data_IF_222571714305
#
_entry.id   IF_222571714305
#
_cell.length_a   1.000
_cell.length_b   1.000
_cell.length_c   1.000
_cell.angle_alpha   90.00
_cell.angle_beta   90.00
_cell.angle_gamma   90.00
#
_symmetry.space_group_name_H-M   'P 1'
#
loop_
_entity.id
_entity.type
_entity.pdbx_description
1 polymer ?
#
# COMPACT_ATOMS: atom_id res chain seq x y z
N UNK A 1 1.17 -9.47 30.80
CA UNK A 1 1.87 -8.49 31.27
C UNK A 1 1.33 -6.87 31.97
N UNK A 2 1.43 -6.59 33.08
CA UNK A 2 0.79 -5.33 33.55
C UNK A 2 1.49 -4.09 33.54
N UNK A 3 1.05 -3.26 32.68
CA UNK A 3 2.06 -2.04 32.32
C UNK A 3 0.82 -0.79 32.61
N UNK A 4 2.00 0.40 33.17
CA UNK A 4 0.84 1.45 33.93
C UNK A 4 1.52 2.22 33.00
N UNK A 5 0.49 3.15 32.55
CA UNK A 5 1.19 4.43 31.51
C UNK A 5 0.24 5.93 32.45
N UNK A 6 1.31 6.79 32.34
CA UNK A 6 0.83 8.02 32.65
C UNK A 6 0.58 8.91 31.22
N UNK A 7 -0.89 9.57 30.68
CA UNK A 7 -1.74 9.87 29.72
C UNK A 7 -1.93 11.23 30.49
N UNK A 8 -1.76 12.39 29.29
CA UNK A 8 -2.18 13.43 29.67
C UNK A 8 -4.02 13.63 30.08
N UNK A 9 -4.51 14.47 30.97
CA UNK A 9 -5.90 14.48 31.67
C UNK A 9 -6.95 14.83 30.06
N UNK A 10 -6.62 15.39 29.30
CA UNK A 10 -7.12 16.05 28.36
C UNK A 10 -7.44 14.64 27.42
N UNK A 11 -6.12 14.02 27.49
CA UNK A 11 -6.49 12.77 26.28
C UNK A 11 -7.35 11.57 26.72
N UNK A 12 -7.06 11.00 28.23
CA UNK A 12 -7.48 10.08 28.53
C UNK A 12 -9.09 10.53 29.22
N UNK A 13 -9.74 12.43 28.81
CA UNK A 13 -11.11 12.21 28.44
C UNK A 13 -11.48 11.97 27.33
N UNK A 14 -10.67 12.22 26.33
CA UNK A 14 -11.20 11.98 25.01
C UNK A 14 -11.06 10.63 24.84
N UNK A 15 -10.17 9.48 25.38
CA UNK A 15 -10.58 8.29 25.02
C UNK A 15 -11.55 7.65 26.07
N UNK A 16 -11.95 7.87 27.00
CA UNK A 16 -13.13 7.37 28.14
C UNK A 16 -14.24 8.31 27.06
N UNK A 17 -14.59 8.67 26.72
CA UNK A 17 -15.89 9.32 26.03
C UNK A 17 -16.05 8.55 24.44
N UNK A 18 -14.90 8.21 23.76
CA UNK A 18 -14.64 7.08 22.81
C UNK A 18 -14.86 6.12 23.12
N UNK A 19 -14.38 5.24 24.00
CA UNK A 19 -14.39 4.09 24.59
C UNK A 19 -16.10 3.90 24.86
N UNK A 20 -17.04 5.06 25.61
CA UNK A 20 -18.30 4.80 25.87
C UNK A 20 -18.91 5.05 24.60
N UNK A 21 -18.67 5.71 23.24
CA UNK A 21 -19.51 6.08 22.18
C UNK A 21 -19.46 4.18 21.49
N UNK A 22 -18.39 3.93 21.71
CA UNK A 22 -17.84 2.45 21.15
C UNK A 22 -18.54 1.38 21.58
N UNK A 23 -19.05 1.67 22.76
CA UNK A 23 -18.96 0.58 23.45
C UNK A 23 -17.92 -0.80 24.15
N UNK A 24 -16.91 0.08 24.29
CA UNK A 24 -15.36 -0.88 24.95
C UNK A 24 -15.07 -0.30 25.95
N UNK A 25 -14.30 -1.10 26.47
CA UNK A 25 -13.85 -0.73 27.66
C UNK A 25 -12.25 0.00 27.83
N UNK A 26 -12.20 0.94 28.09
CA UNK A 26 -11.07 1.96 27.87
C UNK A 26 -9.81 1.18 28.02
N UNK A 27 -9.39 -0.10 28.66
CA UNK A 27 -8.59 -1.15 28.74
C UNK A 27 -8.43 -1.19 26.81
N UNK A 28 -9.51 -1.82 26.72
CA UNK A 28 -9.29 -2.26 25.05
C UNK A 28 -9.29 -1.91 24.51
N UNK A 29 -9.77 -0.46 24.52
CA UNK A 29 -9.43 0.69 23.65
C UNK A 29 -8.20 1.22 23.02
N UNK A 30 -7.43 1.36 24.56
CA UNK A 30 -5.75 1.63 24.86
C UNK A 30 -5.17 0.51 24.00
N UNK A 31 -5.59 -0.94 24.57
CA UNK A 31 -4.68 -1.54 24.12
C UNK A 31 -4.83 -2.37 22.62
N UNK A 32 -5.61 -1.94 21.79
CA UNK A 32 -5.64 -2.08 20.28
C UNK A 32 -5.03 -0.63 19.68
N UNK A 33 -5.08 0.51 20.22
CA UNK A 33 -4.50 1.97 19.81
C UNK A 33 -2.90 1.34 19.83
N UNK A 34 -2.47 0.64 20.94
CA UNK A 34 -0.95 0.58 21.13
C UNK A 34 -0.60 -0.57 20.10
N UNK A 35 -1.55 -1.48 20.12
CA UNK A 35 -0.77 -2.50 19.03
C UNK A 35 -1.26 -1.92 17.48
N UNK A 36 -2.03 -0.94 16.87
CA UNK A 36 -1.83 -0.30 15.71
C UNK A 36 -0.86 0.06 15.50
N UNK A 37 -0.22 1.28 16.82
CA UNK A 37 0.50 2.04 16.53
C UNK A 37 1.83 1.48 16.69
N UNK A 38 2.15 0.15 16.87
CA UNK A 38 3.29 -0.40 16.93
C UNK A 38 3.45 -1.01 15.98
N UNK A 39 2.60 -2.04 15.13
CA UNK A 39 2.64 -2.25 14.19
C UNK A 39 2.76 -1.55 12.90
N UNK A 40 2.49 -0.49 12.62
CA UNK A 40 2.35 0.92 11.71
C UNK A 40 3.71 1.17 12.20
N UNK A 41 4.29 1.22 12.96
CA UNK A 41 5.67 1.23 13.25
C UNK A 41 6.94 0.76 12.68
N UNK A 42 6.19 -0.80 13.26
CA UNK A 42 7.40 -1.97 12.41
C UNK A 42 7.37 -1.78 11.14
N UNK A 43 5.91 -1.84 10.20
CA UNK A 43 6.27 -2.18 8.85
C UNK A 43 7.22 -0.96 7.96
N UNK A 44 6.94 0.32 9.20
CA UNK A 44 7.55 1.57 8.58
C UNK A 44 9.30 1.41 8.78
N UNK A 45 10.38 0.43 9.69
CA UNK A 45 11.34 0.28 10.12
C UNK A 45 11.51 -0.56 9.57
N UNK A 46 11.10 -1.63 9.13
CA UNK A 46 11.38 -3.09 8.28
C UNK A 46 10.61 -2.76 6.43
N UNK A 47 11.03 -1.76 6.49
CA UNK A 47 10.53 -1.69 4.54
C UNK A 47 12.14 -1.19 3.66
N UNK A 48 12.84 -2.47 3.33
CA UNK A 48 13.98 -2.37 3.35
C UNK A 48 13.86 -2.14 1.20
N UNK A 49 12.87 -1.95 1.18
CA UNK A 49 12.60 -1.37 -0.37
C UNK A 49 11.42 -0.54 -0.60
N UNK A 50 11.72 0.77 -0.88
CA UNK A 50 10.44 1.38 -1.14
C UNK A 50 9.75 1.25 -2.64
N UNK A 51 8.38 0.45 -2.73
CA UNK A 51 8.08 0.69 -3.25
C UNK A 51 8.05 1.84 -4.63
N UNK A 52 8.23 1.35 -5.74
CA UNK A 52 7.95 2.54 -6.61
C UNK A 52 6.86 2.75 -7.52
N UNK A 53 6.03 3.09 -6.88
CA UNK A 53 4.85 3.05 -7.87
C UNK A 53 5.25 3.89 -9.46
N UNK A 54 4.92 3.40 -10.59
CA UNK A 54 5.34 4.13 -11.25
C UNK A 54 3.19 3.93 -12.47
N UNK A 55 3.10 4.81 -12.80
CA UNK A 55 1.95 5.24 -13.54
C UNK A 55 1.00 6.27 -11.97
N UNK A 56 -0.59 6.86 -12.59
CA UNK A 56 -1.14 7.06 -11.96
C UNK A 56 -2.14 6.43 -11.10
N UNK A 57 -2.25 6.44 -9.87
CA UNK A 57 -2.76 5.52 -8.81
C UNK A 57 -4.35 5.82 -9.19
N UNK A 58 -4.75 6.81 -9.52
CA UNK A 58 -6.22 7.06 -9.94
C UNK A 58 -6.66 6.32 -11.24
N UNK A 59 -6.03 5.82 -12.19
CA UNK A 59 -5.79 5.42 -13.79
C UNK A 59 -6.65 3.85 -13.23
N UNK A 60 -7.41 3.75 -14.23
CA UNK A 60 -7.90 2.26 -14.48
C UNK A 60 -6.77 1.00 -14.57
N UNK A 61 -6.98 0.01 -13.78
CA UNK A 61 -6.23 -0.77 -14.02
C UNK A 61 -6.00 -1.83 -14.98
N UNK A 62 -5.11 -2.51 -16.13
CA UNK A 62 -5.36 -2.79 -17.45
C UNK A 62 -5.86 -4.38 -16.87
N UNK A 63 -6.65 -4.76 -17.98
CA UNK A 63 -7.43 -6.29 -18.12
C UNK A 63 -6.50 -7.37 -18.30
N UNK A 64 -5.98 -8.38 -17.98
CA UNK A 64 -5.01 -9.53 -18.51
C UNK A 64 -4.76 -9.61 -20.06
N UNK A 65 -5.89 -9.33 -20.49
CA UNK A 65 -5.72 -9.08 -22.06
C UNK A 65 -5.32 -8.29 -23.03
N UNK A 66 -5.28 -7.07 -22.04
CA UNK A 66 -4.97 -5.64 -22.22
C UNK A 66 -3.26 -5.49 -22.23
N UNK A 67 -2.81 -6.28 -20.92
CA UNK A 67 -1.32 -6.40 -20.34
C UNK A 67 -0.87 -7.51 -21.75
N UNK A 68 -1.24 -8.65 -21.97
CA UNK A 68 -0.72 -9.87 -23.14
C UNK A 68 -0.50 -8.68 -23.93
N UNK A 69 -1.28 -8.06 -24.52
CA UNK A 69 -1.47 -7.57 -26.51
C UNK A 69 -0.04 -6.32 -25.65
N UNK A 70 -0.02 -5.66 -24.90
CA UNK A 70 1.19 -4.78 -24.48
C UNK A 70 2.10 -5.27 -24.51
N UNK A 71 2.25 -6.33 -23.92
CA UNK A 71 3.58 -7.40 -23.80
C UNK A 71 3.85 -7.68 -25.25
N UNK A 72 2.85 -8.52 -26.34
CA UNK A 72 3.11 -8.96 -27.78
C UNK A 72 4.17 -7.55 -28.31
N UNK A 73 3.32 -6.21 -28.25
CA UNK A 73 3.77 -5.15 -28.92
C UNK A 73 5.48 -4.77 -28.63
N UNK A 74 5.48 -4.75 -27.06
CA UNK A 74 6.95 -4.56 -26.40
C UNK A 74 7.95 -5.44 -27.47
N UNK A 75 7.98 -6.86 -26.78
CA UNK A 75 8.33 -7.68 -27.80
C UNK A 75 8.55 -7.70 -29.47
N UNK A 76 7.61 -7.71 -30.01
CA UNK A 76 7.83 -6.87 -31.38
C UNK A 76 8.56 -5.89 -31.52
N UNK A 77 8.64 -4.60 -30.86
CA UNK A 77 9.52 -3.27 -30.36
C UNK A 77 11.22 -3.93 -30.62
N UNK A 78 11.23 -4.31 -29.75
CA UNK A 78 12.46 -5.04 -29.37
C UNK A 78 13.13 -5.92 -29.82
N UNK A 79 12.59 -6.48 -30.90
CA UNK A 79 12.73 -7.44 -32.01
C UNK A 79 13.18 -6.41 -32.95
N UNK A 80 14.15 -5.36 -32.99
CA UNK A 80 14.82 -5.13 -34.13
C UNK A 80 15.59 -6.08 -35.27
N UNK A 81 14.77 -6.71 -36.08
CA UNK A 81 15.65 -7.54 -36.86
C UNK A 81 16.28 -6.51 -37.81
N UNK A 82 17.48 -6.46 -37.84
CA UNK A 82 18.18 -5.58 -39.25
C UNK A 82 17.84 -6.29 -40.13
N UNK A 83 17.01 -6.03 -41.18
CA UNK A 83 17.29 -6.50 -42.96
C UNK A 83 16.14 -7.13 -43.40
N UNK A 84 14.71 -6.21 -42.85
CA UNK A 84 13.78 -6.30 -43.78
C UNK A 84 13.21 -4.71 -44.56
N UNK A 85 13.48 -4.49 -45.23
CA UNK A 85 13.40 -3.02 -46.03
C UNK A 85 11.92 -3.39 -46.57
N UNK A 86 10.95 -2.75 -46.63
CA UNK A 86 9.39 -2.97 -47.19
C UNK A 86 9.46 -2.54 -48.79
N UNK A 87 10.04 -3.10 -49.34
CA UNK A 87 10.66 -2.80 -50.78
C UNK A 87 10.85 -3.28 -51.56
N UNK A 88 11.19 -4.96 -51.71
CA UNK A 88 11.47 -5.47 -52.31
C UNK A 88 9.88 -6.59 -52.23
N UNK A 89 9.02 -6.26 -53.37
CA UNK A 89 8.00 -7.41 -54.36
C UNK A 89 8.20 -7.10 -55.44
N UNK A 90 8.97 -8.41 -56.13
CA UNK A 90 8.41 -8.12 -57.89
C UNK A 90 7.07 -9.03 -57.83
#
# INVERSE_FOLDING_TARGET
MRTTLEIEDRVLDRAKRLAAKSGVTLGQLVSEALVSYTSIQARRADAPFHLIVAGDARARAPTPEEIFRAEEDEELQNLRIPGVSPNDHP
#
